data_IF_131309883344
#
_entry.id   IF_131309883344
#
_cell.length_a   1.000
_cell.length_b   1.000
_cell.length_c   1.000
_cell.angle_alpha   90.00
_cell.angle_beta   90.00
_cell.angle_gamma   90.00
#
_symmetry.space_group_name_H-M   'P 1'
#
loop_
_entity.id
_entity.type
_entity.pdbx_description
1 polymer ?
#
# COMPACT_ATOMS: atom_id res chain seq x y z
N UNK A 1 -4.81 10.75 -19.92
CA UNK A 1 -5.69 11.26 -19.31
C UNK A 1 -7.41 10.74 -19.09
N UNK A 2 -7.15 10.06 -17.80
CA UNK A 2 -8.47 9.25 -17.87
C UNK A 2 -10.04 10.23 -17.33
N UNK A 3 -11.12 9.59 -18.09
CA UNK A 3 -12.50 10.54 -17.78
C UNK A 3 -13.34 9.80 -17.26
N UNK A 4 -14.23 10.28 -16.43
CA UNK A 4 -15.28 9.50 -15.67
C UNK A 4 -16.68 10.63 -15.90
N UNK A 5 -17.39 9.65 -16.59
CA UNK A 5 -18.67 10.89 -17.47
C UNK A 5 -19.75 9.99 -16.45
N UNK A 6 -20.79 10.81 -15.51
CA UNK A 6 -21.93 10.34 -15.03
C UNK A 6 -23.25 11.08 -15.34
N UNK A 7 -23.93 10.44 -16.42
CA UNK A 7 -25.68 10.73 -16.61
C UNK A 7 -26.16 10.19 -16.46
N UNK A 8 -27.76 11.04 -15.94
CA UNK A 8 -28.97 10.28 -15.84
C UNK A 8 -29.94 10.65 -16.79
N UNK A 9 -29.39 10.68 -18.20
CA UNK A 9 -30.17 10.84 -19.58
C UNK A 9 -30.17 9.20 -20.03
N UNK A 10 -31.31 8.67 -20.57
CA UNK A 10 -31.74 7.50 -21.31
C UNK A 10 -30.62 7.48 -22.47
N UNK A 11 -30.50 8.45 -23.29
CA UNK A 11 -29.23 8.70 -24.46
C UNK A 11 -28.13 9.73 -23.95
N UNK A 12 -27.01 9.01 -23.35
CA UNK A 12 -26.58 10.19 -22.63
C UNK A 12 -24.94 10.33 -23.69
N UNK A 13 -24.96 9.81 -24.67
CA UNK A 13 -23.60 9.87 -25.41
C UNK A 13 -23.27 9.02 -26.81
N UNK A 14 -23.42 9.18 -28.04
CA UNK A 14 -23.35 8.19 -28.91
C UNK A 14 -22.01 7.59 -29.25
N UNK A 15 -22.02 6.41 -29.09
CA UNK A 15 -21.19 5.78 -29.26
C UNK A 15 -21.05 4.96 -30.51
N UNK A 16 -20.42 5.18 -31.51
CA UNK A 16 -19.97 4.52 -32.47
C UNK A 16 -19.01 2.98 -32.48
N UNK A 17 -19.73 2.06 -33.22
CA UNK A 17 -19.78 0.73 -33.00
C UNK A 17 -17.99 0.43 -33.00
N UNK A 18 -16.88 0.93 -33.74
CA UNK A 18 -16.12 0.29 -33.25
C UNK A 18 -14.94 1.57 -32.60
N UNK A 19 -15.94 2.85 -31.50
CA UNK A 19 -15.28 3.31 -30.83
C UNK A 19 -14.79 2.36 -29.45
N UNK A 20 -13.02 1.91 -28.92
CA UNK A 20 -13.04 0.97 -28.10
C UNK A 20 -12.36 2.35 -27.03
N UNK A 21 -12.67 3.82 -26.70
CA UNK A 21 -12.66 4.19 -25.71
C UNK A 21 -13.41 4.49 -24.64
N UNK A 22 -14.38 4.09 -24.67
CA UNK A 22 -15.64 3.74 -23.60
C UNK A 22 -15.95 2.81 -22.78
N UNK A 23 -16.03 2.50 -21.95
CA UNK A 23 -16.72 1.22 -21.05
C UNK A 23 -18.09 2.19 -20.14
N UNK A 24 -18.95 1.48 -20.99
CA UNK A 24 -20.27 1.62 -20.69
C UNK A 24 -20.88 0.70 -19.51
N UNK A 25 -21.04 1.45 -18.41
CA UNK A 25 -22.01 1.01 -17.14
C UNK A 25 -23.08 1.59 -17.30
N UNK A 26 -24.60 0.26 -16.87
CA UNK A 26 -25.81 1.01 -16.87
C UNK A 26 -26.04 0.24 -15.19
N UNK A 27 -26.29 1.40 -14.50
CA UNK A 27 -26.57 0.88 -12.66
C UNK A 27 -27.99 1.37 -13.22
N UNK A 28 -28.50 -0.18 -12.24
CA UNK A 28 -30.20 0.54 -11.98
C UNK A 28 -30.16 1.01 -10.34
N UNK A 29 -31.00 1.98 -10.77
CA UNK A 29 -31.27 2.88 -9.63
C UNK A 29 -32.01 2.02 -8.16
N UNK A 30 -31.00 1.00 -7.85
CA UNK A 30 -31.66 0.23 -6.71
C UNK A 30 -31.94 0.52 -5.62
N UNK A 31 -31.04 1.56 -5.23
CA UNK A 31 -31.02 2.68 -3.80
C UNK A 31 -31.52 4.22 -4.18
N UNK A 32 -32.38 3.77 -5.07
CA UNK A 32 -32.84 5.57 -5.28
C UNK A 32 -33.41 5.72 -3.86
N UNK A 33 -33.61 6.93 -3.61
CA UNK A 33 -34.22 7.25 -2.32
C UNK A 33 -33.66 7.36 -1.20
N UNK A 34 -33.18 5.92 -1.29
CA UNK A 34 -32.21 5.44 0.08
C UNK A 34 -31.23 5.75 0.86
N UNK A 35 -31.80 6.83 1.36
CA UNK A 35 -31.06 7.92 2.40
C UNK A 35 -30.40 6.95 3.25
N UNK A 36 -30.64 5.99 4.12
CA UNK A 36 -29.37 5.20 4.80
C UNK A 36 -28.35 4.37 4.36
N UNK A 37 -28.64 4.00 2.97
CA UNK A 37 -27.78 3.21 2.12
C UNK A 37 -26.77 4.63 2.34
N UNK A 38 -27.24 5.53 1.24
CA UNK A 38 -25.99 6.52 1.34
C UNK A 38 -25.30 7.15 2.09
N UNK A 39 -26.13 7.44 3.02
CA UNK A 39 -25.49 7.44 4.56
C UNK A 39 -24.39 6.92 4.96
N UNK A 40 -24.77 5.34 5.11
CA UNK A 40 -23.74 4.25 5.66
C UNK A 40 -22.52 4.15 4.71
N UNK A 41 -22.32 4.36 3.09
CA UNK A 41 -22.01 4.30 2.45
C UNK A 41 -20.86 5.34 2.01
N UNK A 42 -20.74 6.79 2.26
CA UNK A 42 -20.28 8.17 2.86
C UNK A 42 -19.76 7.62 3.72
N UNK A 43 -20.14 7.27 4.98
CA UNK A 43 -18.78 7.36 5.94
C UNK A 43 -18.12 5.94 5.60
N UNK A 44 -18.13 4.81 5.23
CA UNK A 44 -17.17 3.57 4.76
C UNK A 44 -16.32 4.48 4.15
N UNK A 45 -16.72 5.11 2.90
CA UNK A 45 -15.60 6.03 2.06
C UNK A 45 -14.80 6.86 3.05
N UNK A 46 -15.59 8.02 3.60
CA UNK A 46 -14.36 8.57 4.79
C UNK A 46 -13.55 7.78 5.62
N UNK A 47 -14.06 6.76 6.19
CA UNK A 47 -13.12 5.72 6.77
C UNK A 47 -11.72 5.22 5.85
N UNK A 48 -12.21 5.20 4.52
CA UNK A 48 -11.35 4.74 3.60
C UNK A 48 -10.64 5.40 3.33
N UNK A 49 -10.83 7.06 3.47
CA UNK A 49 -9.82 8.32 2.52
C UNK A 49 -9.09 8.51 4.21
N UNK A 50 -9.42 8.34 5.52
CA UNK A 50 -8.43 8.49 6.14
C UNK A 50 -7.51 7.69 6.57
N UNK A 51 -7.59 6.23 5.87
CA UNK A 51 -6.36 5.36 5.95
C UNK A 51 -5.54 5.52 4.65
N UNK A 52 -4.02 5.29 5.40
CA UNK A 52 -2.99 5.95 4.25
C UNK A 52 -3.11 5.43 3.14
N UNK A 53 -3.08 5.42 1.85
CA UNK A 53 -2.85 5.72 0.84
C UNK A 53 -2.28 3.41 0.52
N UNK A 54 -2.81 2.58 0.00
CA UNK A 54 -1.89 1.81 -0.44
C UNK A 54 -0.67 1.60 -0.88
N UNK A 55 -0.49 2.87 -1.74
CA UNK A 55 0.96 2.75 -2.49
C UNK A 55 1.78 3.49 -0.90
N UNK A 56 1.62 4.46 -0.13
CA UNK A 56 2.01 4.97 1.12
C UNK A 56 2.23 3.74 2.13
N UNK A 57 1.39 2.64 2.33
CA UNK A 57 1.74 1.63 3.40
C UNK A 57 2.90 0.79 2.56
N UNK A 58 2.75 0.31 1.50
CA UNK A 58 3.81 -0.36 0.67
C UNK A 58 5.45 0.39 1.00
N UNK A 59 5.34 1.64 0.64
CA UNK A 59 6.59 2.29 0.71
C UNK A 59 7.15 2.09 2.24
N UNK A 60 6.27 2.37 3.79
CA UNK A 60 6.94 2.11 4.59
C UNK A 60 7.03 0.70 4.94
N UNK A 61 6.35 -0.25 4.46
CA UNK A 61 6.89 -1.63 4.52
C UNK A 61 8.53 -2.11 4.09
N UNK A 62 8.74 -2.02 2.49
CA UNK A 62 9.83 -1.65 2.03
C UNK A 62 10.76 -0.79 2.85
N UNK A 63 10.39 0.20 3.38
CA UNK A 63 11.62 1.35 4.49
C UNK A 63 11.92 0.47 5.89
N UNK A 64 10.87 -0.11 5.96
CA UNK A 64 11.33 -1.25 7.46
C UNK A 64 11.86 -2.39 7.06
N UNK A 65 11.73 -3.28 6.02
CA UNK A 65 12.34 -4.28 5.29
C UNK A 65 13.73 -4.02 5.53
N UNK A 66 14.07 -2.92 4.45
CA UNK A 66 15.14 -2.22 4.32
C UNK A 66 16.49 -1.73 6.04
N UNK A 67 15.36 -1.45 6.59
CA UNK A 67 15.66 -1.46 8.20
C UNK A 67 16.23 -2.41 9.07
N UNK A 68 15.49 -3.65 8.70
CA UNK A 68 15.59 -4.58 9.49
C UNK A 68 16.61 -5.05 9.07
N UNK A 69 17.03 -5.48 7.69
CA UNK A 69 18.19 -5.79 6.65
C UNK A 69 19.40 -5.17 7.40
N UNK A 70 19.34 -3.81 7.28
CA UNK A 70 20.85 -3.40 8.21
C UNK A 70 21.14 -3.83 9.58
N UNK A 71 19.89 -3.76 10.71
CA UNK A 71 19.94 -4.04 11.73
C UNK A 71 20.63 -5.54 11.66
N UNK A 72 20.32 -6.75 11.26
CA UNK A 72 20.96 -7.52 10.81
C UNK A 72 22.48 -7.19 10.67
N UNK A 73 23.03 -6.80 9.26
CA UNK A 73 24.76 -6.97 8.99
C UNK A 73 24.97 -6.10 10.14
N UNK A 74 25.12 -5.34 11.15
CA UNK A 74 25.45 -4.26 12.27
C UNK A 74 25.62 -5.84 13.04
N UNK A 75 24.66 -6.82 13.58
CA UNK A 75 24.84 -7.25 14.18
C UNK A 75 25.70 -8.95 13.93
N UNK A 76 25.75 -8.42 12.43
CA UNK A 76 27.15 -9.70 12.68
C UNK A 76 27.95 -9.21 12.44
N UNK A 77 28.36 -7.74 12.41
CA UNK A 77 29.60 -7.00 12.35
C UNK A 77 29.94 -7.32 14.16
N UNK A 78 29.26 -6.94 14.85
CA UNK A 78 29.81 -6.61 16.39
C UNK A 78 29.97 -8.07 16.85
N UNK A 79 29.98 -9.60 15.94
CA UNK A 79 29.90 -10.73 16.33
C UNK A 79 31.15 -11.22 16.17
N UNK A 80 32.11 -11.28 14.82
CA UNK A 80 33.63 -11.28 14.39
C UNK A 80 34.27 -9.90 15.11
N UNK A 81 33.78 -9.08 15.67
CA UNK A 81 35.30 -8.44 16.44
C UNK A 81 35.57 -9.48 17.94
N UNK A 82 34.84 -10.21 18.21
CA UNK A 82 34.73 -10.66 19.86
C UNK A 82 35.69 -12.27 20.03
N UNK A 83 36.03 -12.63 18.74
CA UNK A 83 36.70 -14.01 18.74
C UNK A 83 38.19 -13.66 18.88
N UNK A 84 38.61 -12.54 18.57
CA UNK A 84 40.06 -12.32 18.29
C UNK A 84 40.66 -12.01 19.69
N UNK A 85 39.89 -12.14 20.60
CA UNK A 85 40.75 -11.30 22.00
C UNK A 85 40.80 -12.38 23.19
N UNK A 86 40.86 -13.67 22.79
CA UNK A 86 40.93 -14.71 24.11
C UNK A 86 41.85 -15.32 23.69
N UNK A 87 42.78 -15.25 22.21
CA UNK A 87 43.81 -16.50 22.18
C UNK A 87 45.50 -15.83 22.64
N UNK A 88 45.30 -14.70 22.87
CA UNK A 88 46.62 -13.55 23.56
C UNK A 88 46.45 -13.60 24.83
N UNK A 89 45.57 -14.36 25.68
CA UNK A 89 45.88 -14.49 27.05
C UNK A 89 46.01 -15.53 27.61
N UNK A 90 46.36 -16.45 27.24
CA UNK A 90 46.58 -17.71 27.65
C UNK A 90 48.24 -18.05 27.66
N UNK A 91 48.77 -17.41 26.21
CA UNK A 91 50.42 -17.72 26.24
C UNK A 91 51.02 -16.32 27.56
N UNK A 92 50.80 -15.89 28.13
CA UNK A 92 51.45 -14.75 28.87
C UNK A 92 51.37 -15.85 30.28
N UNK A 93 50.86 -16.78 30.89
CA UNK A 93 50.98 -17.31 32.63
C UNK A 93 51.82 -18.28 32.63
N UNK A 94 52.17 -18.78 31.68
CA UNK A 94 53.49 -19.57 31.39
C UNK A 94 54.86 -19.43 30.97
N UNK A 95 55.40 -18.09 31.72
CA UNK A 95 56.34 -17.30 31.70
C UNK A 95 57.04 -17.35 33.18
#
# INVERSE_FOLDING_TARGET
>A
MNLIIVINNDFPVKIEANDKRYVVCRCKAVHRDDVEYFTSLSNEILKVGIKESFHSQRRKRKQLEHHVHNLMILREEDQDTNEDANDDIIEQINL
#
